data_IF_370666426385
#
_entry.id   IF_370666426385
#
_cell.length_a   1.000
_cell.length_b   1.000
_cell.length_c   1.000
_cell.angle_alpha   90.00
_cell.angle_beta   90.00
_cell.angle_gamma   90.00
#
_symmetry.space_group_name_H-M   'P 1'
#
loop_
_entity.id
_entity.type
_entity.pdbx_description
1 polymer ?
#
# COMPACT_ATOMS: atom_id res chain seq x y z
N UNK A 1 59.10 -43.89 35.90
CA UNK A 1 58.38 -43.30 34.90
C UNK A 1 58.01 -42.16 35.46
N UNK A 2 58.55 -40.76 35.69
CA UNK A 2 58.85 -40.02 34.50
C UNK A 2 57.46 -39.52 33.73
N UNK A 3 57.36 -37.94 34.74
CA UNK A 3 57.77 -37.17 34.18
C UNK A 3 57.25 -36.38 32.89
N UNK A 4 56.50 -34.61 32.97
CA UNK A 4 56.62 -33.95 33.76
C UNK A 4 55.35 -32.57 33.33
N UNK A 5 55.22 -32.28 34.69
CA UNK A 5 54.11 -31.41 34.54
C UNK A 5 55.09 -29.40 34.52
N UNK A 6 54.80 -28.47 34.47
CA UNK A 6 53.75 -27.02 34.05
C UNK A 6 55.28 -26.07 33.90
N UNK A 7 54.72 -25.43 33.67
CA UNK A 7 55.37 -23.45 33.24
C UNK A 7 55.55 -23.26 31.91
N UNK A 8 55.68 -21.61 32.13
CA UNK A 8 55.43 -20.46 32.54
C UNK A 8 54.88 -18.94 31.81
N UNK A 9 54.58 -18.41 32.46
CA UNK A 9 54.41 -17.06 31.85
C UNK A 9 55.92 -16.09 31.81
N UNK A 10 55.57 -15.01 31.13
CA UNK A 10 56.50 -13.83 31.02
C UNK A 10 57.45 -13.56 30.75
N UNK A 11 58.04 -12.66 29.46
CA UNK A 11 58.51 -11.17 29.67
C UNK A 11 58.04 -10.30 28.05
N UNK A 12 58.21 -9.33 28.56
CA UNK A 12 58.56 -8.20 27.64
C UNK A 12 59.06 -8.19 26.83
N UNK A 13 59.53 -7.38 25.77
CA UNK A 13 60.76 -6.77 25.02
C UNK A 13 60.55 -5.54 24.15
N UNK A 14 60.63 -4.44 24.65
CA UNK A 14 60.12 -2.83 23.89
C UNK A 14 60.34 -2.66 22.33
N UNK A 15 59.22 -2.50 21.39
CA UNK A 15 60.12 -1.68 20.72
C UNK A 15 58.59 -0.46 20.12
N UNK A 16 59.02 0.48 21.15
CA UNK A 16 58.42 2.04 20.64
C UNK A 16 59.25 2.23 19.56
N UNK A 17 58.40 2.96 18.47
CA UNK A 17 58.75 3.47 17.45
C UNK A 17 57.25 4.87 17.73
N UNK A 18 57.89 5.91 17.82
CA UNK A 18 57.26 7.33 18.03
C UNK A 18 57.06 7.20 16.42
N UNK A 19 55.73 7.24 16.13
CA UNK A 19 54.96 7.82 14.66
C UNK A 19 54.18 8.97 15.00
N UNK A 20 54.16 10.29 15.26
CA UNK A 20 53.74 11.47 15.17
C UNK A 20 52.30 11.07 14.13
N UNK A 21 51.36 12.08 15.14
CA UNK A 21 49.84 12.33 14.10
C UNK A 21 50.44 13.40 12.77
N UNK A 22 50.08 12.34 11.22
CA UNK A 22 49.86 13.26 10.13
C UNK A 22 48.67 13.29 9.97
N UNK A 23 48.53 15.14 10.11
CA UNK A 23 47.13 15.24 9.66
C UNK A 23 46.87 15.20 8.01
N UNK A 24 46.94 14.43 6.88
CA UNK A 24 46.71 14.45 6.05
C UNK A 24 45.69 12.87 5.66
N UNK A 25 44.23 13.41 4.94
CA UNK A 25 43.36 12.45 4.85
C UNK A 25 43.86 11.82 3.83
N UNK A 26 44.35 12.03 3.29
CA UNK A 26 44.29 11.41 1.68
C UNK A 26 45.28 10.19 1.64
N UNK A 27 46.10 9.86 2.25
CA UNK A 27 47.09 8.84 2.89
C UNK A 27 46.21 7.66 3.73
N UNK A 28 45.05 8.20 4.31
CA UNK A 28 44.64 6.95 5.19
C UNK A 28 43.40 6.17 4.51
N UNK A 29 42.84 7.19 3.43
CA UNK A 29 41.91 6.00 2.42
C UNK A 29 42.44 5.19 0.77
N UNK A 30 43.74 5.45 0.92
CA UNK A 30 44.40 4.85 0.32
C UNK A 30 44.58 2.95 0.55
N UNK A 31 45.14 3.41 1.76
CA UNK A 31 45.35 2.22 2.36
C UNK A 31 44.17 1.35 2.96
N UNK A 32 42.82 1.54 2.70
CA UNK A 32 41.95 1.38 3.43
C UNK A 32 41.59 0.81 1.65
N UNK A 33 41.51 1.33 0.60
CA UNK A 33 41.39 0.90 -0.71
C UNK A 33 41.66 -0.63 -1.29
N UNK A 34 42.94 -0.71 -1.01
CA UNK A 34 44.11 -1.77 -1.80
C UNK A 34 43.46 -3.16 -0.76
N UNK A 35 43.33 -3.06 0.35
CA UNK A 35 42.90 -3.85 1.47
C UNK A 35 41.27 -4.58 1.49
N UNK A 36 40.46 -3.59 0.23
CA UNK A 36 39.25 -3.92 0.54
C UNK A 36 39.53 -5.15 -0.66
N UNK A 37 40.30 -4.44 -1.86
CA UNK A 37 40.40 -5.13 -3.10
C UNK A 37 40.85 -6.73 -3.13
N UNK A 38 41.71 -7.25 -2.69
CA UNK A 38 42.01 -8.43 -2.45
C UNK A 38 41.12 -9.58 -1.51
N UNK A 39 39.83 -8.83 -0.78
CA UNK A 39 39.03 -9.64 0.21
C UNK A 39 38.05 -9.70 -0.97
N UNK A 40 37.62 -8.86 -1.81
CA UNK A 40 36.69 -9.46 -3.20
C UNK A 40 37.05 -10.07 -4.50
N UNK A 41 38.42 -9.98 -4.16
CA UNK A 41 38.69 -11.21 -5.12
C UNK A 41 38.86 -12.76 -5.14
N UNK A 42 39.10 -13.16 -3.70
CA UNK A 42 38.73 -13.84 -3.14
C UNK A 42 37.70 -14.61 -2.22
N UNK A 43 36.43 -14.05 -3.02
CA UNK A 43 35.16 -14.33 -2.67
C UNK A 43 34.81 -14.81 -4.43
N UNK A 44 34.97 -13.94 -5.35
CA UNK A 44 34.70 -13.86 -6.60
C UNK A 44 35.32 -15.60 -7.49
N UNK A 45 36.28 -15.90 -6.34
CA UNK A 45 36.65 -17.32 -6.39
C UNK A 45 35.90 -18.87 -6.39
N UNK A 46 35.19 -18.45 -5.02
CA UNK A 46 34.42 -19.49 -4.32
C UNK A 46 33.07 -19.77 -5.53
N UNK A 47 32.65 -18.78 -6.54
CA UNK A 47 31.23 -18.94 -6.86
C UNK A 47 31.46 -19.46 -8.19
N UNK A 48 32.24 -20.58 -8.61
CA UNK A 48 32.95 -21.16 -9.75
C UNK A 48 32.85 -22.20 -9.87
N UNK A 49 32.22 -23.22 -8.68
CA UNK A 49 32.43 -24.60 -8.63
C UNK A 49 30.73 -25.00 -7.58
N UNK A 50 29.65 -24.73 -8.72
CA UNK A 50 28.70 -25.34 -9.33
C UNK A 50 27.68 -25.69 -10.60
N UNK A 51 27.78 -26.60 -11.08
CA UNK A 51 26.80 -26.95 -12.31
C UNK A 51 27.12 -28.05 -12.66
N UNK A 52 25.52 -28.52 -13.28
CA UNK A 52 25.24 -29.97 -12.74
C UNK A 52 24.69 -30.63 -11.81
N UNK A 53 23.64 -30.93 -11.75
CA UNK A 53 22.67 -32.38 -12.42
C UNK A 53 21.35 -31.48 -11.47
N UNK A 54 19.99 -32.06 -12.69
CA UNK A 54 19.64 -32.84 -13.84
C UNK A 54 18.13 -32.10 -14.53
N UNK A 55 17.68 -32.98 -15.40
CA UNK A 55 16.35 -32.38 -16.04
C UNK A 55 16.12 -34.00 -16.25
N UNK A 56 14.21 -34.22 -15.82
CA UNK A 56 13.62 -35.02 -16.13
C UNK A 56 12.16 -34.12 -16.35
N UNK A 57 11.44 -34.70 -18.09
CA UNK A 57 10.32 -34.35 -18.51
C UNK A 57 9.01 -35.10 -17.88
N UNK A 58 7.79 -35.22 -17.04
CA UNK A 58 6.64 -36.08 -17.75
C UNK A 58 5.74 -35.04 -18.70
N UNK A 59 5.20 -36.27 -19.54
CA UNK A 59 4.35 -35.26 -20.41
C UNK A 59 3.17 -36.26 -20.51
N UNK A 60 2.50 -36.25 -20.28
CA UNK A 60 0.83 -37.08 -20.76
C UNK A 60 -0.41 -36.17 -21.14
N UNK A 61 -0.72 -36.86 -22.35
CA UNK A 61 -1.61 -36.04 -23.12
C UNK A 61 -3.00 -36.69 -23.32
N UNK A 62 -3.95 -35.34 -23.87
CA UNK A 62 -5.30 -36.36 -24.47
C UNK A 62 -6.29 -36.67 -23.60
N UNK A 63 -7.87 -35.83 -23.86
CA UNK A 63 -8.67 -36.65 -23.28
C UNK A 63 -9.55 -35.76 -23.32
N UNK A 64 -10.01 -35.34 -24.76
CA UNK A 64 -11.31 -34.80 -25.23
C UNK A 64 -12.59 -35.60 -25.17
N UNK A 65 -13.67 -34.82 -25.11
CA UNK A 65 -14.78 -35.31 -25.07
C UNK A 65 -16.02 -34.32 -25.24
N UNK A 66 -16.07 -33.56 -25.81
CA UNK A 66 -17.78 -33.26 -25.90
C UNK A 66 -19.01 -34.28 -26.28
N UNK A 67 -19.66 -33.93 -25.46
CA UNK A 67 -21.26 -34.29 -26.16
C UNK A 67 -22.74 -33.30 -25.09
N UNK A 68 -23.28 -32.54 -25.67
CA UNK A 68 -24.33 -31.68 -26.06
C UNK A 68 -25.62 -32.75 -25.39
N UNK A 69 -26.04 -32.44 -24.22
CA UNK A 69 -28.36 -33.26 -24.40
C UNK A 69 -28.51 -31.58 -23.46
N UNK A 70 -29.73 -31.13 -24.01
CA UNK A 70 -30.50 -30.17 -23.36
C UNK A 70 -31.79 -30.75 -22.76
N UNK A 71 -32.14 -30.01 -21.63
CA UNK A 71 -33.34 -30.13 -20.93
C UNK A 71 -34.43 -31.19 -20.86
N UNK A 72 -35.42 -31.02 -19.93
CA UNK A 72 -36.42 -30.31 -19.34
C UNK A 72 -36.33 -30.00 -18.19
N UNK A 73 -37.47 -28.95 -17.45
CA UNK A 73 -37.55 -28.35 -16.27
C UNK A 73 -38.76 -29.20 -15.25
N UNK A 74 -38.70 -29.65 -14.39
CA UNK A 74 -40.02 -30.04 -13.84
C UNK A 74 -40.26 -29.05 -12.39
N UNK A 75 -41.03 -28.23 -11.75
CA UNK A 75 -40.93 -27.61 -10.76
C UNK A 75 -41.67 -28.55 -9.51
N UNK A 76 -41.24 -28.15 -8.42
CA UNK A 76 -42.33 -27.98 -6.84
C UNK A 76 -41.70 -28.97 -5.65
N UNK A 77 -41.55 -28.22 -4.56
CA UNK A 77 -42.69 -27.16 -3.68
C UNK A 77 -41.87 -26.64 -2.48
N UNK A 78 -42.29 -26.04 -2.40
CA UNK A 78 -42.24 -24.86 -1.01
C UNK A 78 -41.57 -25.14 0.42
N UNK A 79 -40.98 -25.04 1.42
CA UNK A 79 -40.66 -24.69 2.61
C UNK A 79 -39.85 -23.42 3.02
N UNK A 80 -40.33 -22.40 3.65
CA UNK A 80 -40.10 -20.91 4.20
C UNK A 80 -38.82 -21.40 5.62
N UNK A 81 -37.66 -21.11 5.45
CA UNK A 81 -36.90 -21.28 6.94
C UNK A 81 -35.99 -19.54 6.53
N UNK A 82 -36.41 -18.92 7.48
CA UNK A 82 -35.61 -17.50 7.54
C UNK A 82 -33.68 -17.62 7.39
N UNK A 83 -33.54 -17.63 6.35
CA UNK A 83 -32.08 -17.14 5.66
C UNK A 83 -31.22 -15.84 5.94
N UNK A 84 -30.71 -15.55 7.09
CA UNK A 84 -29.56 -14.47 6.98
C UNK A 84 -28.96 -14.37 5.82
N UNK A 85 -29.18 -12.99 4.67
CA UNK A 85 -28.98 -13.16 3.30
C UNK A 85 -27.34 -13.11 3.65
N UNK A 86 -26.88 -13.84 2.98
CA UNK A 86 -25.13 -14.41 2.55
C UNK A 86 -25.37 -13.04 1.59
N UNK A 87 -24.64 -12.24 1.51
CA UNK A 87 -24.68 -11.20 0.24
C UNK A 87 -23.63 -11.86 -0.31
N UNK A 88 -23.56 -12.83 -1.12
CA UNK A 88 -22.16 -13.35 -2.07
C UNK A 88 -20.95 -12.46 -1.89
N UNK A 89 -19.90 -12.66 -2.01
CA UNK A 89 -19.06 -12.09 -2.72
C UNK A 89 -18.34 -11.69 -4.26
N UNK A 90 -19.23 -10.64 -4.79
CA UNK A 90 -19.09 -10.27 -5.84
C UNK A 90 -17.66 -10.28 -6.40
N UNK A 91 -17.72 -10.59 -7.31
CA UNK A 91 -16.34 -10.44 -8.56
C UNK A 91 -15.95 -8.99 -9.24
N UNK A 92 -15.12 -8.09 -8.76
CA UNK A 92 -14.85 -7.31 -9.98
C UNK A 92 -15.52 -7.49 -11.51
N UNK A 93 -15.95 -6.54 -11.53
CA UNK A 93 -17.11 -6.48 -12.72
C UNK A 93 -16.43 -6.59 -14.20
N UNK A 94 -16.53 -7.55 -14.48
CA UNK A 94 -15.86 -8.40 -16.04
C UNK A 94 -16.18 -7.40 -16.98
N UNK A 95 -15.42 -6.74 -17.37
CA UNK A 95 -16.47 -6.06 -18.68
C UNK A 95 -15.79 -6.63 -20.15
N UNK A 96 -16.47 -7.34 -20.88
CA UNK A 96 -15.94 -7.65 -22.30
C UNK A 96 -16.48 -7.01 -23.22
N UNK A 97 -15.29 -7.08 -24.00
CA UNK A 97 -15.24 -5.76 -25.36
C UNK A 97 -14.37 -4.86 -25.29
N UNK A 98 -13.73 -4.82 -25.49
CA UNK A 98 -12.52 -3.21 -26.45
C UNK A 98 -12.86 -2.24 -25.44
N UNK A 99 -12.14 -2.08 -24.06
CA UNK A 99 -11.90 -1.46 -23.18
C UNK A 99 -11.11 -0.11 -23.20
N UNK A 100 -9.82 0.12 -23.45
CA UNK A 100 -9.29 1.27 -23.80
C UNK A 100 -8.41 0.89 -24.63
N UNK A 101 -8.06 2.29 -24.95
CA UNK A 101 -7.78 3.15 -26.51
C UNK A 101 -6.26 3.47 -25.72
N UNK A 102 -5.06 3.81 -26.28
CA UNK A 102 -3.66 4.05 -26.01
C UNK A 102 -3.73 5.18 -27.02
N UNK A 103 -3.65 6.50 -25.96
CA UNK A 103 -3.95 7.18 -26.15
C UNK A 103 -2.14 8.10 -26.20
N UNK A 104 -1.27 8.05 -27.43
CA UNK A 104 -0.12 8.23 -27.24
C UNK A 104 0.23 9.75 -27.23
N UNK A 105 1.57 9.87 -26.33
CA UNK A 105 1.79 11.59 -25.95
C UNK A 105 3.11 11.64 -26.58
N UNK A 106 3.44 12.06 -27.77
CA UNK A 106 4.55 12.12 -28.65
C UNK A 106 5.80 13.04 -27.96
N UNK A 107 7.12 12.67 -28.40
CA UNK A 107 8.39 12.70 -27.81
C UNK A 107 8.97 14.46 -27.73
N UNK A 108 8.03 14.75 -29.24
CA UNK A 108 8.47 16.24 -29.72
C UNK A 108 7.14 17.28 -29.19
N UNK A 109 8.20 18.33 -28.42
CA UNK A 109 7.21 19.01 -27.59
C UNK A 109 6.09 19.97 -28.21
N UNK A 110 6.44 20.28 -28.89
CA UNK A 110 5.15 20.96 -30.11
C UNK A 110 3.90 20.40 -29.74
N UNK A 111 4.24 18.83 -31.30
CA UNK A 111 3.03 18.01 -31.08
C UNK A 111 2.30 17.26 -29.88
N UNK A 112 3.37 17.30 -28.87
CA UNK A 112 2.86 16.84 -27.42
C UNK A 112 1.90 17.57 -27.03
N UNK A 113 1.98 19.06 -26.88
CA UNK A 113 0.94 20.32 -26.34
C UNK A 113 0.20 19.88 -27.37
N UNK A 114 0.44 20.20 -28.53
CA UNK A 114 -1.26 20.12 -29.55
C UNK A 114 -2.25 19.06 -29.24
N UNK A 115 -1.62 17.63 -29.09
CA UNK A 115 -2.15 16.16 -28.52
C UNK A 115 -2.54 16.01 -27.23
N UNK A 116 -2.30 17.21 -26.80
CA UNK A 116 -3.06 17.30 -25.19
C UNK A 116 -3.78 18.04 -25.32
N UNK A 117 -3.44 19.09 -25.82
CA UNK A 117 -4.98 20.52 -26.28
C UNK A 117 -6.18 19.66 -26.98
N UNK A 118 -5.91 18.54 -27.76
CA UNK A 118 -7.24 18.20 -28.18
C UNK A 118 -7.53 16.58 -27.38
N UNK A 119 -6.72 16.07 -26.56
CA UNK A 119 -7.31 15.68 -25.28
C UNK A 119 -7.91 16.29 -24.03
N UNK A 120 -7.93 17.47 -24.07
CA UNK A 120 -8.53 18.70 -23.42
C UNK A 120 -9.57 19.31 -23.92
N UNK A 121 -9.42 19.16 -25.11
CA UNK A 121 -11.01 19.58 -25.45
C UNK A 121 -12.23 18.34 -26.09
N UNK A 122 -11.70 16.81 -25.62
CA UNK A 122 -12.16 15.55 -25.90
C UNK A 122 -13.00 15.23 -24.66
N UNK A 123 -11.83 15.26 -23.28
CA UNK A 123 -12.32 15.31 -22.30
C UNK A 123 -12.56 16.51 -21.35
N UNK A 124 -13.47 16.07 -20.52
CA UNK A 124 -14.00 17.12 -19.24
C UNK A 124 -12.89 17.05 -18.14
N UNK A 125 -13.18 17.60 -16.85
CA UNK A 125 -12.22 17.83 -15.93
C UNK A 125 -12.42 16.77 -15.42
N UNK A 126 -13.10 16.13 -14.87
CA UNK A 126 -13.64 14.83 -14.79
C UNK A 126 -13.26 13.72 -15.15
N UNK A 127 -13.44 13.83 -16.31
CA UNK A 127 -13.28 12.49 -17.56
C UNK A 127 -11.52 12.66 -17.27
N UNK A 128 -11.00 13.53 -17.47
CA UNK A 128 -9.07 13.81 -17.28
C UNK A 128 -8.69 13.16 -16.23
N UNK A 129 -9.24 13.67 -15.00
CA UNK A 129 -8.93 13.05 -13.76
C UNK A 129 -8.91 11.79 -13.42
N UNK A 130 -10.37 10.97 -14.42
CA UNK A 130 -10.66 9.38 -14.41
C UNK A 130 -9.27 8.94 -14.83
N UNK A 131 -9.23 9.54 -16.25
CA UNK A 131 -8.16 9.23 -16.84
C UNK A 131 -6.56 9.02 -16.28
N UNK A 132 -6.32 10.23 -15.59
CA UNK A 132 -4.87 10.17 -15.12
C UNK A 132 -4.58 9.56 -13.99
N UNK A 133 -6.13 9.60 -13.30
CA UNK A 133 -5.83 8.50 -12.06
C UNK A 133 -5.70 6.96 -12.35
N UNK A 134 -6.46 6.30 -13.34
CA UNK A 134 -6.26 5.49 -14.13
C UNK A 134 -4.79 4.90 -14.59
N UNK A 135 -4.03 5.99 -15.06
CA UNK A 135 -2.98 5.90 -15.54
C UNK A 135 -1.87 6.18 -14.36
N UNK A 136 -2.53 5.94 -12.68
CA UNK A 136 -1.36 6.56 -12.17
C UNK A 136 -0.75 7.61 -11.75
N UNK A 137 -0.96 8.87 -12.10
CA UNK A 137 -0.86 9.90 -12.36
C UNK A 137 -1.61 11.11 -12.08
N UNK A 138 -0.66 12.55 -11.49
CA UNK A 138 -1.68 13.30 -11.67
C UNK A 138 -1.41 14.23 -12.40
N UNK A 139 -2.75 15.54 -12.35
CA UNK A 139 -2.19 16.64 -13.29
C UNK A 139 -0.78 17.39 -13.55
N UNK A 140 -0.04 17.60 -12.75
CA UNK A 140 1.48 18.48 -13.50
C UNK A 140 2.16 17.48 -13.60
N UNK A 141 2.13 15.81 -13.30
CA UNK A 141 2.30 15.02 -13.90
C UNK A 141 2.31 14.02 -15.37
N UNK A 142 1.10 14.89 -15.79
CA UNK A 142 0.51 13.92 -17.17
C UNK A 142 1.84 13.70 -17.93
N UNK A 143 2.71 14.42 -18.26
CA UNK A 143 3.92 14.39 -19.11
C UNK A 143 5.05 13.07 -18.63
N UNK A 144 4.63 12.39 -17.20
CA UNK A 144 5.60 11.33 -17.63
C UNK A 144 4.82 9.90 -18.23
N UNK A 145 4.16 10.58 -18.76
CA UNK A 145 4.18 9.36 -19.76
C UNK A 145 4.07 9.27 -21.10
N UNK A 146 4.56 8.37 -22.25
CA UNK A 146 4.38 8.27 -23.44
C UNK A 146 3.39 7.82 -24.26
N UNK A 147 2.31 7.46 -23.78
CA UNK A 147 0.62 6.60 -23.86
C UNK A 147 0.24 7.02 -22.64
N UNK A 148 -0.91 7.83 -22.16
CA UNK A 148 -2.13 7.19 -21.77
C UNK A 148 -3.03 5.84 -21.73
N UNK A 149 -3.54 5.13 -21.12
CA UNK A 149 -4.50 4.10 -21.14
C UNK A 149 -6.04 4.85 -20.81
N UNK A 150 -6.78 5.15 -21.81
CA UNK A 150 -7.68 5.96 -22.18
C UNK A 150 -9.14 5.12 -22.37
N UNK A 151 -10.25 5.23 -21.14
CA UNK A 151 -11.60 4.27 -21.05
C UNK A 151 -11.92 4.73 -22.85
N UNK A 152 -12.49 3.42 -23.63
CA UNK A 152 -12.96 3.72 -24.97
C UNK A 152 -14.80 4.61 -24.97
N UNK A 153 -15.16 4.23 -23.74
CA UNK A 153 -16.37 4.91 -23.44
C UNK A 153 -16.06 5.10 -21.29
N UNK A 154 -16.16 6.61 -21.29
CA UNK A 154 -16.86 6.75 -20.39
C UNK A 154 -17.84 6.33 -19.08
N UNK A 155 -17.47 6.16 -18.63
CA UNK A 155 -18.51 5.81 -16.90
C UNK A 155 -18.24 7.15 -16.46
N UNK A 156 -19.26 7.30 -15.93
CA UNK A 156 -19.53 8.34 -14.90
C UNK A 156 -18.55 7.87 -13.64
N UNK A 157 -18.44 7.48 -13.06
CA UNK A 157 -18.05 7.29 -12.02
C UNK A 157 -16.76 6.54 -12.13
N UNK A 158 -15.27 6.98 -11.01
CA UNK A 158 -14.05 6.08 -11.18
C UNK A 158 -14.17 4.70 -10.50
N UNK A 159 -15.40 4.39 -9.59
CA UNK A 159 -15.35 3.26 -9.58
C UNK A 159 -15.67 2.15 -10.56
N UNK A 160 -15.86 2.19 -11.72
CA UNK A 160 -16.36 1.39 -12.44
C UNK A 160 -15.33 0.38 -13.03
N UNK A 161 -14.01 1.19 -12.77
CA UNK A 161 -12.91 0.75 -13.06
C UNK A 161 -11.82 0.34 -11.97
N UNK A 162 -12.37 -0.21 -11.05
CA UNK A 162 -12.13 -0.51 -9.87
C UNK A 162 -11.28 -1.62 -9.91
N UNK A 163 -9.77 -2.21 -9.66
CA UNK A 163 -9.12 -3.39 -9.91
C UNK A 163 -9.44 -4.13 -8.50
N UNK A 164 -9.87 -3.76 -7.49
CA UNK A 164 -10.26 -4.13 -6.21
C UNK A 164 -12.14 -5.02 -6.17
N UNK A 165 -12.09 -6.20 -6.00
CA UNK A 165 -13.42 -6.11 -5.60
C UNK A 165 -14.61 -5.54 -5.35
N UNK A 166 -15.47 -6.04 -5.89
CA UNK A 166 -16.83 -4.70 -4.86
C UNK A 166 -17.01 -5.28 -3.49
N UNK A 167 -17.28 -6.39 -3.68
CA UNK A 167 -17.54 -6.92 -1.48
C UNK A 167 -16.37 -8.32 -1.59
N UNK A 168 -15.97 -8.40 0.16
CA UNK A 168 -15.36 -9.16 0.42
C UNK A 168 -15.58 -9.64 1.85
N UNK A 169 -16.55 -10.62 1.81
CA UNK A 169 -17.12 -11.37 3.11
C UNK A 169 -16.68 -11.33 4.32
N UNK A 170 -15.68 -11.69 4.45
CA UNK A 170 -14.45 -12.06 5.13
C UNK A 170 -14.60 -10.53 6.04
N UNK A 171 -14.69 -9.57 5.22
CA UNK A 171 -14.31 -8.56 5.87
C UNK A 171 -16.06 -7.49 6.52
N UNK A 172 -16.75 -8.38 6.81
CA UNK A 172 -18.50 -7.84 6.69
C UNK A 172 -18.58 -7.72 8.25
N UNK A 173 -17.84 -8.20 8.94
CA UNK A 173 -17.63 -7.93 10.45
C UNK A 173 -16.41 -6.55 10.71
N UNK A 174 -15.88 -6.31 9.50
CA UNK A 174 -14.67 -5.37 10.02
C UNK A 174 -15.26 -3.70 9.35
N UNK A 175 -15.71 -2.96 10.36
CA UNK A 175 -16.38 -1.95 10.29
C UNK A 175 -15.84 -1.13 9.26
N UNK A 176 -14.79 -1.09 9.03
CA UNK A 176 -13.51 0.11 8.00
C UNK A 176 -12.44 -0.61 8.19
N UNK A 177 -12.06 -0.82 7.01
CA UNK A 177 -10.72 -1.22 6.47
C UNK A 177 -10.00 -0.47 4.64
N UNK A 178 -8.62 -0.33 5.02
CA UNK A 178 -8.21 0.57 4.06
C UNK A 178 -6.84 -0.70 3.38
N UNK A 179 -7.08 -0.48 2.26
CA UNK A 179 -5.85 -1.98 1.28
C UNK A 179 -5.07 -1.10 0.31
N UNK A 180 -3.82 -0.60 0.55
CA UNK A 180 -2.42 -0.68 -0.58
C UNK A 180 -1.90 -1.48 -1.68
N UNK A 181 -1.60 -1.62 -2.75
CA UNK A 181 -1.54 -2.68 -3.31
C UNK A 181 -0.46 -2.36 -3.97
N UNK A 182 1.26 -3.03 -3.44
CA UNK A 182 2.26 -2.27 -4.38
C UNK A 182 2.33 -2.71 -5.68
N UNK A 183 1.76 -4.15 -6.06
CA UNK A 183 1.55 -4.87 -8.03
C UNK A 183 1.47 -3.81 -8.67
N UNK A 184 -0.31 -3.06 -8.71
CA UNK A 184 -0.46 -2.17 -9.37
C UNK A 184 -1.11 -0.93 -8.69
N UNK A 185 -0.13 -0.34 -7.66
CA UNK A 185 0.09 1.01 -7.31
C UNK A 185 -1.38 1.91 -7.52
N UNK A 186 -2.28 0.95 -6.47
CA UNK A 186 -3.60 1.45 -5.91
C UNK A 186 -4.17 1.46 -4.65
N UNK A 187 -5.10 1.87 -4.28
CA UNK A 187 -5.67 1.66 -2.96
C UNK A 187 -6.94 1.20 -2.74
N UNK A 188 -7.80 0.17 -2.00
CA UNK A 188 -9.45 0.39 -1.68
C UNK A 188 -9.75 0.32 -0.49
N UNK A 189 -10.71 0.93 -0.07
CA UNK A 189 -11.06 1.33 1.27
C UNK A 189 -12.50 0.25 1.22
N UNK A 190 -12.66 -0.04 2.19
CA UNK A 190 -13.87 -1.00 2.16
C UNK A 190 -14.83 -0.54 3.89
N UNK A 191 -15.92 -0.63 3.65
CA UNK A 191 -16.46 -0.63 5.04
C UNK A 191 -17.53 -1.81 5.00
N UNK A 192 -17.68 -2.73 6.22
CA UNK A 192 -18.35 -3.60 6.27
C UNK A 192 -18.46 -5.01 5.14
N UNK A 193 -17.05 -5.06 4.61
CA UNK A 193 -16.99 -5.46 3.51
C UNK A 193 -17.10 -5.40 1.74
N UNK A 194 -18.00 -4.55 2.06
CA UNK A 194 -18.07 -3.34 0.76
C UNK A 194 -17.45 -2.26 0.09
N UNK A 195 -16.58 -2.08 -0.75
CA UNK A 195 -15.89 -1.34 -1.46
C UNK A 195 -16.53 0.12 -1.61
N UNK A 196 -16.12 1.16 -1.01
CA UNK A 196 -16.32 2.36 -0.81
C UNK A 196 -15.96 3.41 -1.29
N UNK A 197 -14.84 3.39 -1.84
CA UNK A 197 -13.66 4.04 -2.42
C UNK A 197 -12.66 3.15 -2.76
N UNK A 198 -12.15 3.64 -4.26
CA UNK A 198 -10.34 3.16 -4.53
C UNK A 198 -9.92 4.27 -5.49
N UNK A 199 -8.38 4.04 -5.74
CA UNK A 199 -8.04 5.44 -6.07
C UNK A 199 -6.55 4.74 -6.62
N UNK A 200 -5.45 5.63 -7.26
CA UNK A 200 -3.97 5.74 -7.04
C UNK A 200 -3.48 5.71 -5.76
N UNK A 201 -2.18 5.23 -6.23
CA UNK A 201 -1.10 5.86 -5.10
C UNK A 201 0.29 5.61 -6.09
N UNK A 202 1.20 6.48 -5.28
CA UNK A 202 2.51 6.06 -5.83
C UNK A 202 3.31 5.99 -4.24
N UNK A 203 3.80 4.92 -4.30
CA UNK A 203 4.44 4.05 -2.78
C UNK A 203 5.95 4.44 -3.00
N UNK A 204 6.78 3.97 -2.11
CA UNK A 204 8.17 3.56 -1.76
C UNK A 204 8.54 3.35 -2.99
N UNK A 205 10.18 4.47 -3.65
CA UNK A 205 10.35 3.63 -5.01
C UNK A 205 11.64 2.46 -4.42
N UNK A 206 12.04 2.16 -5.26
CA UNK A 206 12.64 0.99 -5.16
C UNK A 206 13.99 0.49 -3.97
N UNK A 207 14.80 2.07 -3.57
CA UNK A 207 15.34 2.06 -2.24
C UNK A 207 15.06 2.52 -1.31
N UNK A 208 13.32 2.94 -1.11
CA UNK A 208 12.91 3.45 -0.11
C UNK A 208 11.93 2.79 0.25
N UNK A 209 11.14 1.62 0.24
CA UNK A 209 10.08 0.96 -0.08
C UNK A 209 9.06 1.17 1.19
N UNK A 210 7.62 1.00 0.98
CA UNK A 210 6.75 0.91 2.12
C UNK A 210 6.69 -0.28 2.85
N UNK A 211 6.93 -0.66 4.45
CA UNK A 211 6.92 -1.75 4.77
C UNK A 211 4.79 -2.35 4.55
N UNK A 212 5.39 -3.65 4.59
CA UNK A 212 3.99 -4.50 3.67
C UNK A 212 3.35 -4.87 5.22
N UNK A 213 2.31 -5.94 4.92
CA UNK A 213 1.78 -6.40 6.33
C UNK A 213 0.64 -5.51 7.15
N UNK A 214 -0.49 -5.98 8.01
CA UNK A 214 -1.15 -5.32 8.19
C UNK A 214 -0.38 -4.49 9.59
N UNK A 215 -1.56 -3.21 9.70
CA UNK A 215 -0.93 -1.85 10.48
C UNK A 215 -1.99 -1.29 11.01
N UNK A 216 -1.94 -0.60 11.47
CA UNK A 216 -3.46 0.55 12.13
C UNK A 216 -3.29 2.02 12.84
N UNK A 217 -3.52 2.86 11.72
CA UNK A 217 -3.38 4.46 11.78
C UNK A 217 -3.73 4.85 12.92
N UNK A 218 -2.88 5.40 13.18
CA UNK A 218 -1.83 5.99 14.53
C UNK A 218 -2.31 7.19 15.36
N UNK A 219 -1.76 8.25 13.97
CA UNK A 219 -1.85 9.31 14.45
C UNK A 219 -2.71 10.33 13.05
N UNK A 220 -3.01 11.80 13.29
CA UNK A 220 -3.25 12.16 11.93
C UNK A 220 -3.14 13.96 11.86
N UNK A 221 -2.37 14.71 11.07
CA UNK A 221 -2.09 15.91 11.02
C UNK A 221 -2.68 16.14 9.42
N UNK A 222 -3.42 17.28 9.49
CA UNK A 222 -3.98 18.01 8.18
C UNK A 222 -2.82 18.68 7.61
N UNK A 223 -1.53 18.95 8.26
CA UNK A 223 -0.30 19.27 7.36
C UNK A 223 0.63 18.71 8.49
N UNK A 224 1.74 17.59 8.29
CA UNK A 224 2.39 17.29 8.71
C UNK A 224 3.81 17.81 7.91
N UNK A 225 5.38 17.94 9.02
CA UNK A 225 6.55 18.02 8.25
C UNK A 225 7.42 16.99 8.07
N UNK A 226 8.17 16.06 6.56
CA UNK A 226 8.73 14.47 7.09
C UNK A 226 9.81 15.06 7.88
N UNK A 227 10.06 13.56 8.23
CA UNK A 227 11.52 13.49 9.20
C UNK A 227 12.82 12.92 8.22
N UNK A 228 11.83 13.44 7.20
CA UNK A 228 13.46 13.01 6.06
C UNK A 228 13.89 14.37 5.73
N UNK A 229 13.12 15.37 5.13
CA UNK A 229 13.17 16.84 4.48
C UNK A 229 12.22 17.83 5.49
N UNK A 230 12.79 18.94 5.73
CA UNK A 230 12.17 20.28 6.45
C UNK A 230 11.00 20.68 5.43
N UNK A 231 11.40 20.79 4.49
CA UNK A 231 11.06 21.04 2.69
C UNK A 231 9.56 20.63 2.50
N UNK A 232 9.45 19.17 2.66
CA UNK A 232 8.38 18.24 2.27
C UNK A 232 7.00 18.48 3.23
N UNK A 233 6.46 19.30 3.07
CA UNK A 233 5.21 19.57 3.49
C UNK A 233 4.23 18.03 2.96
N UNK A 234 3.51 17.42 3.78
CA UNK A 234 2.60 16.44 4.40
C UNK A 234 1.31 16.67 3.77
N UNK A 235 0.45 17.27 3.66
CA UNK A 235 -0.83 17.85 3.50
C UNK A 235 -1.84 16.31 3.84
N UNK A 236 -2.72 16.15 4.94
CA UNK A 236 -3.46 15.31 5.01
C UNK A 236 -2.69 13.82 5.57
N UNK A 237 -1.61 14.01 6.29
CA UNK A 237 -0.92 13.13 6.79
C UNK A 237 -1.38 12.31 7.80
N UNK A 238 -1.88 10.85 7.55
CA UNK A 238 -2.23 9.78 8.48
C UNK A 238 -0.97 8.29 8.56
N UNK A 239 -0.27 8.16 9.70
CA UNK A 239 0.71 7.45 9.64
C UNK A 239 0.34 6.30 9.98
N UNK A 240 0.51 5.56 9.59
CA UNK A 240 0.28 4.12 10.06
C UNK A 240 1.41 2.98 10.88
N UNK A 241 2.65 3.72 10.62
CA UNK A 241 4.04 3.16 11.62
C UNK A 241 4.89 3.66 12.15
N UNK A 242 4.42 3.21 13.60
CA UNK A 242 5.55 3.94 15.02
C UNK A 242 6.38 5.08 14.69
N UNK A 243 7.39 4.06 14.27
CA UNK A 243 9.01 4.25 14.33
C UNK A 243 9.35 4.73 13.44
N UNK A 244 8.83 4.68 11.71
CA UNK A 244 8.88 4.56 10.53
C UNK A 244 8.64 5.74 9.86
N UNK A 245 7.55 6.86 10.52
CA UNK A 245 7.06 7.69 9.90
C UNK A 245 5.71 7.94 8.56
N UNK A 246 6.05 6.64 8.54
CA UNK A 246 5.41 6.01 7.31
C UNK A 246 3.50 6.34 7.32
N UNK A 247 3.15 7.08 6.33
CA UNK A 247 1.94 7.58 6.44
C UNK A 247 1.45 7.71 5.22
N UNK A 248 0.10 7.32 4.81
CA UNK A 248 -0.33 8.43 3.67
C UNK A 248 -0.81 9.89 3.48
N UNK A 249 -0.36 10.56 2.24
CA UNK A 249 -0.97 11.85 2.34
C UNK A 249 -0.55 12.68 1.06
N UNK A 250 -1.29 13.62 0.90
CA UNK A 250 -1.41 14.22 -0.52
C UNK A 250 -0.01 14.32 -0.92
N UNK A 251 0.46 14.25 -1.96
CA UNK A 251 1.61 14.53 -2.65
C UNK A 251 1.79 14.15 -4.24
N UNK A 252 2.73 14.30 -5.13
CA UNK A 252 2.53 13.98 -6.73
C UNK A 252 3.19 12.63 -7.07
N UNK A 253 2.00 12.24 -7.62
CA UNK A 253 1.97 11.01 -8.77
C UNK A 253 2.31 11.03 -9.68
N UNK A 254 3.35 10.38 -9.96
CA UNK A 254 4.00 10.38 -11.07
C UNK A 254 4.02 9.24 -12.15
N UNK A 255 3.09 8.45 -11.91
CA UNK A 255 3.09 7.02 -12.40
C UNK A 255 3.97 5.61 -12.38
N UNK A 256 4.58 6.17 -11.50
CA UNK A 256 5.39 5.06 -10.65
C UNK A 256 5.54 4.98 -9.06
N UNK A 257 6.06 3.77 -8.55
CA UNK A 257 6.62 3.78 -6.79
C UNK A 257 7.75 5.12 -7.00
N UNK A 258 7.25 6.30 -6.53
CA UNK A 258 8.45 6.96 -6.54
C UNK A 258 8.70 7.99 -4.88
N UNK A 259 8.05 7.50 -3.84
CA UNK A 259 8.41 8.06 -2.46
C UNK A 259 8.95 7.47 -1.50
N UNK A 260 9.40 8.11 -0.46
CA UNK A 260 10.25 7.88 0.93
C UNK A 260 9.52 7.30 1.93
N UNK A 261 8.70 5.58 1.25
CA UNK A 261 8.05 5.15 1.95
C UNK A 261 7.01 5.17 2.04
N UNK A 262 6.53 6.47 2.32
CA UNK A 262 5.21 7.06 2.53
C UNK A 262 4.15 6.68 0.96
N UNK A 263 2.75 6.63 1.52
CA UNK A 263 1.49 6.26 0.05
C UNK A 263 0.98 7.55 -0.53
N UNK A 264 1.71 7.81 -1.18
CA UNK A 264 1.21 9.24 -1.93
C UNK A 264 -0.45 9.19 -2.62
N UNK A 265 -1.26 10.57 -2.15
CA UNK A 265 -2.23 10.01 -2.82
C UNK A 265 -2.84 11.48 -3.51
N UNK A 266 -3.94 11.16 -4.46
CA UNK A 266 -4.43 12.75 -4.63
C UNK A 266 -5.13 13.26 -4.00
N UNK A 267 -4.86 14.98 -3.59
CA UNK A 267 -5.66 15.65 -2.41
C UNK A 267 -7.24 15.26 -2.36
N UNK A 268 -8.23 14.95 -2.88
CA UNK A 268 -9.52 14.51 -3.08
C UNK A 268 -9.43 13.21 -1.85
N UNK A 269 -8.52 12.79 -2.40
CA UNK A 269 -8.57 11.52 -1.70
C UNK A 269 -7.38 11.43 -0.31
N UNK A 270 -6.43 11.80 -0.48
CA UNK A 270 -6.19 12.43 0.93
C UNK A 270 -6.85 12.96 1.94
N UNK A 271 -8.20 13.80 1.61
CA UNK A 271 -9.11 14.50 2.30
C UNK A 271 -10.00 13.61 2.96
N UNK A 272 -10.36 12.92 2.01
CA UNK A 272 -11.18 11.79 1.80
C UNK A 272 -11.12 10.74 3.13
N UNK A 273 -9.87 9.82 2.83
CA UNK A 273 -8.70 8.94 3.79
C UNK A 273 -8.25 9.42 5.42
N UNK A 274 -8.69 10.89 5.33
CA UNK A 274 -8.17 11.20 6.58
C UNK A 274 -9.61 11.82 7.50
N UNK A 275 -10.24 11.93 6.57
CA UNK A 275 -12.11 12.07 7.35
C UNK A 275 -12.25 10.57 8.09
N UNK A 276 -11.77 9.60 7.10
CA UNK A 276 -12.23 8.27 7.15
C UNK A 276 -11.46 7.43 8.37
N UNK A 277 -10.26 7.89 7.85
CA UNK A 277 -9.61 6.58 8.99
C UNK A 277 -9.71 7.26 10.71
N UNK A 278 -9.76 6.11 11.21
CA UNK A 278 -9.45 6.38 12.78
C UNK A 278 -8.33 6.21 13.44
N UNK A 279 -7.94 7.11 14.25
CA UNK A 279 -6.52 7.34 14.55
C UNK A 279 -6.49 6.60 16.55
N UNK A 280 -5.46 6.15 16.43
CA UNK A 280 -5.16 5.16 18.10
C UNK A 280 -5.96 6.23 19.09
N UNK A 281 -6.62 5.79 20.58
CA UNK A 281 -6.69 6.35 21.23
C UNK A 281 -5.32 5.88 22.33
N UNK A 282 -5.05 6.97 23.05
CA UNK A 282 -3.90 6.53 24.12
C UNK A 282 -4.27 7.00 25.09
N UNK A 283 -3.53 6.08 26.12
CA UNK A 283 -3.43 6.26 27.67
C UNK A 283 -3.31 7.50 27.90
N UNK A 284 -3.77 8.31 29.28
CA UNK A 284 -3.15 9.21 29.49
C UNK A 284 -1.68 9.64 29.83
N UNK A 285 -1.16 10.51 29.39
CA UNK A 285 0.29 10.86 29.51
C UNK A 285 1.12 10.29 27.87
N UNK A 286 0.04 9.93 27.04
CA UNK A 286 0.37 9.84 25.66
C UNK A 286 1.51 8.59 25.37
N UNK A 287 1.73 8.17 26.60
CA UNK A 287 2.92 7.38 26.02
C UNK A 287 2.91 6.08 25.54
N UNK A 288 1.32 5.36 25.89
CA UNK A 288 1.25 3.84 25.49
C UNK A 288 -0.50 3.65 24.46
N UNK A 289 -0.60 3.06 24.05
CA UNK A 289 -1.76 2.94 22.85
C UNK A 289 -2.86 2.42 24.41
N UNK A 290 -3.85 2.58 24.22
CA UNK A 290 -5.01 2.02 24.52
C UNK A 290 -6.25 1.16 23.90
N UNK A 291 -6.29 1.69 22.74
CA UNK A 291 -6.53 1.06 21.27
C UNK A 291 -6.02 1.46 19.73
N UNK A 292 -6.59 0.43 18.94
CA UNK A 292 -5.73 0.80 17.90
C UNK A 292 -6.87 1.72 16.93
N UNK A 293 -6.15 2.10 15.90
CA UNK A 293 -7.15 2.91 14.84
C UNK A 293 -8.05 1.76 13.56
N UNK A 294 -8.12 2.60 12.69
CA UNK A 294 -8.41 1.82 11.24
C UNK A 294 -7.19 0.76 10.69
N UNK A 295 -7.32 -0.22 10.44
CA UNK A 295 -6.58 -1.49 10.01
C UNK A 295 -6.52 -1.18 9.09
N UNK A 296 -4.95 -1.14 8.39
CA UNK A 296 -4.70 -1.16 7.13
C UNK A 296 -3.37 -1.53 6.61
N UNK A 297 -3.66 -2.16 5.29
CA UNK A 297 -2.97 -3.39 4.98
C UNK A 297 -2.15 -2.79 3.37
N UNK A 298 -1.11 -3.33 3.90
CA UNK A 298 0.13 -3.23 2.65
C UNK A 298 0.92 -4.63 1.54
N UNK A 299 0.66 -4.81 0.83
CA UNK A 299 0.80 -5.67 0.32
C UNK A 299 1.47 -5.84 -1.25
N UNK A 300 1.97 -7.02 -1.61
CA UNK A 300 3.03 -7.45 -2.68
C UNK A 300 3.83 -6.87 -3.13
N UNK A 301 4.49 -6.83 -4.28
CA UNK A 301 5.55 -5.67 -4.68
C UNK A 301 5.27 -5.93 -6.09
N UNK A 302 6.42 -4.66 -6.61
CA UNK A 302 6.46 -3.76 -7.63
C UNK A 302 7.04 -4.65 -8.65
N UNK A 303 6.61 -4.60 -10.09
CA UNK A 303 7.67 -5.32 -10.94
C UNK A 303 8.53 -4.32 -11.42
N UNK A 304 10.05 -4.22 -10.61
CA UNK A 304 11.02 -3.19 -10.59
C UNK A 304 11.50 -3.46 -12.25
N UNK A 305 11.63 -2.17 -13.12
CA UNK A 305 11.97 -2.56 -14.47
C UNK A 305 11.32 -3.06 -15.01
N UNK A 306 9.92 -3.77 -14.56
CA UNK A 306 8.84 -3.94 -15.63
C UNK A 306 7.96 -2.90 -16.33
N UNK A 307 7.12 -3.26 -17.05
CA UNK A 307 6.30 -2.13 -17.91
C UNK A 307 5.00 -1.59 -16.68
N UNK A 308 5.29 -0.19 -16.65
CA UNK A 308 3.87 -0.31 -15.91
C UNK A 308 2.56 -1.00 -15.66
N UNK A 309 1.68 -1.64 -14.54
CA UNK A 309 1.27 -2.72 -14.65
C UNK A 309 -0.26 -2.54 -15.24
N UNK A 310 -0.46 -1.09 -14.97
CA UNK A 310 -1.81 -0.64 -16.06
C UNK A 310 -1.37 -0.34 -17.49
N UNK A 311 -0.43 -0.31 -18.38
CA UNK A 311 -0.55 -0.44 -19.49
C UNK A 311 -1.12 -2.07 -20.05
N UNK A 312 -0.93 -3.29 -19.06
CA UNK A 312 -1.50 -4.55 -19.71
C UNK A 312 -3.01 -3.92 -19.91
N UNK A 313 -3.37 -3.03 -19.52
CA UNK A 313 -5.37 -3.07 -19.58
C UNK A 313 -5.49 -2.70 -21.25
N UNK A 314 -4.39 -2.11 -22.32
CA UNK A 314 -4.75 -1.98 -23.41
C UNK A 314 -4.87 -3.53 -24.15
N UNK A 315 -4.61 -4.26 -23.53
CA UNK A 315 -4.81 -6.16 -24.17
C UNK A 315 -5.82 -6.34 -23.56
N UNK A 316 -5.75 -6.55 -21.76
CA UNK A 316 -6.81 -7.21 -21.23
C UNK A 316 -7.42 -6.39 -20.08
N UNK A 317 -8.36 -6.34 -20.24
CA UNK A 317 -8.77 -4.90 -19.18
C UNK A 317 -9.04 -5.43 -17.94
N UNK A 318 -8.84 -6.57 -17.20
CA UNK A 318 -8.95 -7.31 -16.03
C UNK A 318 -7.72 -7.91 -15.62
N UNK A 319 -6.98 -6.51 -16.31
CA UNK A 319 -5.62 -7.23 -16.07
C UNK A 319 -4.33 -6.85 -15.06
N UNK A 320 -5.40 -5.87 -14.34
CA UNK A 320 -5.04 -5.40 -12.77
C UNK A 320 -5.36 -6.11 -12.05
N UNK A 321 -6.94 -6.03 -12.05
CA UNK A 321 -7.96 -7.02 -11.05
C UNK A 321 -7.09 -8.12 -9.95
N UNK A 322 -7.67 -7.21 -8.66
CA UNK A 322 -7.09 -8.82 -7.70
C UNK A 322 -8.74 -9.03 -7.44
N UNK A 323 -8.36 -10.42 -7.38
CA UNK A 323 -9.71 -11.21 -7.75
C UNK A 323 -9.85 -12.04 -5.95
N UNK A 324 -11.59 -12.05 -5.21
CA UNK A 324 -11.60 -12.15 -3.95
C UNK A 324 -11.08 -13.39 -3.30
N UNK A 325 -10.67 -14.11 -4.36
CA UNK A 325 -9.72 -15.22 -3.58
C UNK A 325 -8.11 -14.74 -3.00
N UNK A 326 -7.49 -14.26 -4.37
CA UNK A 326 -6.40 -13.46 -3.14
C UNK A 326 -6.72 -12.26 -2.92
N UNK A 327 -7.70 -11.75 -2.55
CA UNK A 327 -8.10 -10.71 -1.47
C UNK A 327 -8.13 -11.70 -0.12
N UNK A 328 -8.92 -13.03 -0.40
CA UNK A 328 -9.30 -13.52 0.71
C UNK A 328 -8.22 -14.26 1.34
N UNK A 329 -7.57 -15.08 0.71
CA UNK A 329 -6.30 -15.82 1.14
C UNK A 329 -5.30 -14.71 1.85
N UNK A 330 -5.04 -13.10 1.12
CA UNK A 330 -4.18 -12.03 2.04
C UNK A 330 -4.94 -11.57 3.41
N UNK A 331 -6.05 -11.95 2.98
CA UNK A 331 -6.71 -10.79 4.84
C UNK A 331 -7.14 -12.16 5.65
N UNK A 332 -7.53 -13.47 5.12
CA UNK A 332 -8.11 -14.09 6.27
C UNK A 332 -6.83 -14.49 7.59
N UNK A 333 -5.97 -14.42 7.34
CA UNK A 333 -4.88 -14.60 8.92
C UNK A 333 -4.81 -13.18 9.56
N UNK A 334 -5.42 -12.21 9.31
CA UNK A 334 -5.14 -11.31 9.78
C UNK A 334 -6.98 -10.77 10.46
N UNK A 335 -7.74 -11.43 9.82
CA UNK A 335 -9.23 -10.81 10.48
C UNK A 335 -9.46 -11.44 11.87
N UNK A 336 -9.25 -11.69 12.52
CA UNK A 336 -9.46 -12.17 14.20
C UNK A 336 -8.90 -10.68 14.87
N UNK A 337 -7.36 -10.45 14.36
CA UNK A 337 -6.72 -9.06 14.79
C UNK A 337 -7.75 -7.76 14.75
N UNK A 338 -8.49 -8.10 13.00
CA UNK A 338 -8.99 -6.05 13.08
C UNK A 338 -10.07 -6.61 13.89
N UNK A 339 -10.69 -7.61 14.50
CA UNK A 339 -12.18 -7.41 15.01
C UNK A 339 -12.05 -7.08 16.60
N UNK A 340 -10.68 -7.90 17.00
CA UNK A 340 -10.25 -7.53 18.25
C UNK A 340 -10.08 -6.10 18.76
N UNK A 341 -9.18 -6.00 17.92
CA UNK A 341 -8.59 -4.29 18.00
C UNK A 341 -10.12 -3.37 17.77
N UNK A 342 -10.96 -3.66 16.92
CA UNK A 342 -12.13 -3.25 16.97
C UNK A 342 -13.21 -2.88 17.62
N UNK A 343 -12.88 -4.19 18.43
CA UNK A 343 -13.97 -4.50 20.01
C UNK A 343 -13.16 -3.90 20.54
N UNK A 344 -12.36 -3.90 21.03
CA UNK A 344 -11.42 -3.39 21.68
C UNK A 344 -11.85 -1.44 21.88
N UNK A 345 -11.67 -0.78 20.39
CA UNK A 345 -11.44 0.34 20.43
C UNK A 345 -12.83 0.88 21.13
N UNK A 346 -13.82 0.50 20.66
CA UNK A 346 -15.46 0.72 20.88
C UNK A 346 -15.67 0.70 21.96
N UNK A 347 -15.20 -0.06 23.02
CA UNK A 347 -15.22 -0.17 24.57
C UNK A 347 -14.63 0.88 25.03
N UNK A 348 -13.36 1.08 24.49
CA UNK A 348 -12.48 2.61 25.04
C UNK A 348 -13.58 3.39 24.50
N UNK A 349 -13.72 3.99 23.27
CA UNK A 349 -14.68 4.79 23.05
C UNK A 349 -16.15 5.25 23.60
N UNK A 350 -16.47 4.58 24.14
CA UNK A 350 -17.95 4.03 24.87
C UNK A 350 -17.50 4.95 26.16
N UNK A 351 -16.60 3.97 27.00
CA UNK A 351 -16.15 4.44 28.07
C UNK A 351 -15.72 6.19 27.96
N UNK A 352 -15.08 6.53 26.94
CA UNK A 352 -14.51 7.65 27.40
C UNK A 352 -15.89 8.65 27.46
N UNK A 353 -16.56 8.10 26.34
CA UNK A 353 -17.97 9.04 26.22
C UNK A 353 -19.23 9.21 27.07
N UNK A 354 -19.18 8.04 28.09
CA UNK A 354 -20.01 7.92 29.12
C UNK A 354 -19.42 8.76 30.38
N UNK A 355 -17.48 8.56 30.75
CA UNK A 355 -17.13 9.68 31.27
C UNK A 355 -17.64 10.94 31.01
N UNK A 356 -17.02 11.66 29.75
CA UNK A 356 -17.71 12.64 29.76
C UNK A 356 -18.70 13.28 29.53
N UNK A 357 -19.93 12.71 29.39
CA UNK A 357 -21.56 12.49 29.61
C UNK A 357 -21.57 13.11 31.77
N UNK A 358 -20.95 12.03 32.16
CA UNK A 358 -21.11 12.11 33.68
C UNK A 358 -20.32 13.28 34.30
N UNK A 359 -19.86 14.06 33.31
CA UNK A 359 -18.18 14.90 33.98
C UNK A 359 -18.68 16.43 33.30
N UNK A 360 -20.16 16.60 32.92
CA UNK A 360 -20.65 17.72 32.14
C UNK A 360 -21.75 18.09 33.58
N UNK A 361 -21.24 19.57 34.06
CA UNK A 361 -22.75 19.78 34.75
C UNK A 361 -23.85 20.09 34.64
N UNK A 362 -24.80 20.10 35.69
CA UNK A 362 -25.83 20.69 35.46
C UNK A 362 -25.90 22.12 35.61
N UNK A 363 -25.96 22.97 34.97
CA UNK A 363 -25.87 24.69 35.41
C UNK A 363 -27.57 25.07 34.93
N UNK A 364 -27.93 24.55 36.03
CA UNK A 364 -29.44 25.16 35.95
C UNK A 364 -29.41 26.24 37.18
N UNK A 365 -28.72 28.09 36.77
CA UNK A 365 -28.95 29.04 37.98
C UNK A 365 -30.57 28.71 38.33
N UNK A 366 -31.17 29.12 40.07
CA UNK A 366 -31.75 29.23 40.26
C UNK A 366 -32.56 30.36 39.64
N UNK A 367 -33.72 30.81 38.78
CA UNK A 367 -34.01 32.09 38.21
C UNK A 367 -34.72 32.71 39.72
N UNK A 368 -34.00 34.04 40.01
CA UNK A 368 -33.96 34.99 41.48
C UNK A 368 -35.10 35.13 40.89
N UNK A 369 -36.60 35.30 41.88
CA UNK A 369 -37.53 36.14 41.40
C UNK A 369 -37.48 37.79 41.70
N UNK A 370 -37.81 38.80 40.96
CA UNK A 370 -37.86 40.59 41.19
C UNK A 370 -38.56 40.30 42.69
N UNK A 371 -38.35 40.81 43.95
CA UNK A 371 -38.71 41.38 45.09
C UNK A 371 -39.31 42.28 44.28
N UNK A 372 -40.78 42.88 45.36
CA UNK A 372 -41.60 43.99 45.23
C UNK A 372 -41.15 44.58 46.17
#
# INVERSE_FOLDING_TARGET
MVFLCPFNYFILGLIFVFISPTNDPKLFMKNMFEKKLHLYFLLIAMCLVSCKKEIEKNDQTLGDNNSTTELPIVKKDSLKKDSVVKKESVSPVIQKNGFYSAWVLPKDKKLRDSVYAEFSKKYSEKERYAILALNRLDSKNRWNSDTLVVPVKMDTTLMSYSPFPMQIDILSGVKKFVIFSYPIQAYGVYSNGSLVKWGPTSMGKKTAQTTRGLTFANWKKKLAISTVSTEWKLPYNVNIHNLGGIGWHQYDLPGYPASHSCLRLLLKDAEWLYSYADTWVLNPGGATTKAKGTPVMVFGDYQWGGRKPWRKLLNDPNANNISVEEMTQLLQPNIEKMLKEQDNREKVVDSIQAAKAMAVPSSEKPVESPGN
#
